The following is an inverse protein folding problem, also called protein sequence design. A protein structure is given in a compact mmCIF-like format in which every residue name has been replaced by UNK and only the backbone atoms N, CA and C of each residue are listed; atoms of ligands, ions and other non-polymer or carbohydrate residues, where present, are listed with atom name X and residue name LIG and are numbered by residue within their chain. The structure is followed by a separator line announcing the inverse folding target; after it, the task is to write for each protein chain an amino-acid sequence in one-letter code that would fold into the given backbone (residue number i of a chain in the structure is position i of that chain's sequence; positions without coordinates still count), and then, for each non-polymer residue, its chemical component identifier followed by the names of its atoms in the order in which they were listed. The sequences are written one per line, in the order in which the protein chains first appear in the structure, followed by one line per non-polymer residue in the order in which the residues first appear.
data_IF_025246037535
#
_entry.id   IF_025246037535
#
_cell.length_a   1.000
_cell.length_b   1.000
_cell.length_c   1.000
_cell.angle_alpha   90.00
_cell.angle_beta   90.00
_cell.angle_gamma   90.00
#
_symmetry.space_group_name_H-M   'P 1'
#
loop_
_entity.id
_entity.type
_entity.pdbx_description
1 polymer ?
#
# COMPACT_ATOMS: atom_id res chain seq x y z
N UNK A 1 0.41 10.95 0.18
CA UNK A 1 1.20 9.97 1.00
C UNK A 1 2.18 9.50 0.23
N UNK A 2 3.10 8.81 0.85
CA UNK A 2 4.67 8.27 -0.07
C UNK A 2 4.07 7.37 -1.13
N UNK A 3 4.59 7.36 -2.28
CA UNK A 3 4.72 6.31 -2.99
C UNK A 3 5.93 5.26 -2.30
N UNK A 4 5.79 3.89 -2.38
CA UNK A 4 6.90 2.88 -1.45
C UNK A 4 7.45 2.45 -3.34
N UNK A 5 7.25 2.16 -4.12
CA UNK A 5 7.15 1.46 -5.90
C UNK A 5 6.62 2.28 -6.64
N UNK A 6 7.25 2.46 -7.94
CA UNK A 6 6.71 2.40 -9.36
C UNK A 6 7.77 1.04 -10.07
N UNK A 7 6.22 1.07 -10.57
CA UNK A 7 7.46 -0.29 -11.65
C UNK A 7 5.65 -0.62 -12.81
N UNK A 8 6.42 -0.26 -14.14
CA UNK A 8 5.18 -0.55 -15.44
C UNK A 8 4.27 0.54 -15.20
N UNK A 9 4.33 1.74 -14.90
CA UNK A 9 3.15 2.35 -14.42
C UNK A 9 2.25 1.82 -13.55
N UNK A 10 2.80 1.38 -12.43
CA UNK A 10 1.54 0.77 -11.50
C UNK A 10 2.53 1.55 -10.24
N UNK A 11 1.50 2.53 -9.57
CA UNK A 11 2.03 3.26 -8.19
C UNK A 11 1.74 2.19 -6.68
N UNK A 12 2.57 2.26 -6.20
CA UNK A 12 2.14 1.44 -4.56
C UNK A 12 2.06 2.24 -3.93
N UNK A 13 1.48 2.61 -3.16
CA UNK A 13 1.16 3.75 -2.14
C UNK A 13 0.58 3.51 -0.83
N UNK A 14 0.45 4.14 0.62
CA UNK A 14 -0.21 4.09 1.29
C UNK A 14 -1.23 5.46 1.67
N UNK A 15 -2.29 4.95 2.33
CA UNK A 15 -3.09 6.59 2.34
C UNK A 15 -3.27 6.60 3.65
N UNK A 16 -3.00 8.02 4.73
CA UNK A 16 -3.09 8.07 6.12
C UNK A 16 -4.35 8.45 6.87
N UNK A 17 -5.05 7.91 5.83
CA UNK A 17 -7.16 7.97 6.16
C UNK A 17 -7.65 6.79 6.55
N UNK A 18 -6.46 5.51 6.11
CA UNK A 18 -7.15 4.24 6.59
C UNK A 18 -7.25 3.59 7.39
N UNK A 19 -7.02 4.27 8.53
CA UNK A 19 -6.65 4.01 10.07
C UNK A 19 -7.50 2.81 10.74
N UNK A 20 -7.04 2.54 11.09
CA UNK A 20 -7.48 1.01 12.02
C UNK A 20 -8.06 -0.13 11.16
N UNK A 21 -7.40 -0.44 9.82
CA UNK A 21 -7.61 -1.22 8.95
C UNK A 21 -6.06 -1.54 9.08
N UNK A 22 -6.25 -3.13 8.79
CA UNK A 22 -5.08 -4.43 8.52
C UNK A 22 -3.97 -3.54 7.84
N UNK A 23 -2.46 -4.24 7.67
CA UNK A 23 -1.54 -3.41 7.06
C UNK A 23 -2.03 -3.74 5.63
N UNK A 24 -2.20 -2.99 4.69
CA UNK A 24 -2.33 -2.96 2.55
C UNK A 24 -1.44 -1.75 2.25
N UNK A 25 -1.68 -2.21 1.01
CA UNK A 25 -1.00 -1.61 0.02
C UNK A 25 -1.99 -0.78 -0.95
N UNK A 26 -1.98 0.08 -1.13
CA UNK A 26 -3.09 0.77 -2.23
C UNK A 26 -1.91 0.86 -3.60
N UNK A 27 -2.71 0.17 -4.85
CA UNK A 27 -1.87 0.19 -6.44
C UNK A 27 -2.77 0.98 -7.19
N UNK A 28 -2.06 2.17 -8.53
CA UNK A 28 -2.68 3.23 -9.28
C UNK A 28 -1.90 2.35 -9.98
N UNK A 29 -3.49 2.52 -11.39
CA UNK A 29 -2.52 2.51 -13.19
C UNK A 29 -3.46 3.25 -13.50
N UNK A 30 -3.33 4.38 -14.07
CA UNK A 30 -4.63 5.49 -14.80
C UNK A 30 -5.74 5.72 -13.44
N UNK A 31 -6.66 5.41 -14.08
CA UNK A 31 -7.90 5.09 -13.11
C UNK A 31 -8.17 3.60 -12.72
N UNK A 32 -7.53 2.79 -12.94
CA UNK A 32 -7.83 1.66 -12.02
C UNK A 32 -6.75 2.17 -10.47
N UNK A 33 -7.56 1.24 -9.52
CA UNK A 33 -7.49 0.93 -7.80
C UNK A 33 -7.11 -0.10 -7.97
N UNK A 34 -6.56 -0.44 -7.08
CA UNK A 34 -6.48 -2.14 -6.23
C UNK A 34 -6.21 -1.64 -4.83
N UNK A 35 -6.63 -2.63 -3.52
CA UNK A 35 -6.15 -2.74 -2.63
C UNK A 35 -5.66 -4.48 -2.04
N UNK A 36 -4.26 -4.17 -1.67
CA UNK A 36 -3.96 -5.61 -1.70
C UNK A 36 -3.72 -5.55 0.28
N UNK A 37 -4.11 -6.45 0.85
CA UNK A 37 -3.67 -6.87 2.11
C UNK A 37 -2.21 -7.29 2.56
N UNK A 38 -1.52 -7.34 3.59
CA UNK A 38 -0.52 -7.89 3.76
C UNK A 38 -0.27 -8.59 4.59
N UNK A 39 -1.01 -9.93 3.96
CA UNK A 39 -1.16 -11.21 5.24
C UNK A 39 -0.15 -12.22 5.58
N UNK A 40 -0.48 -12.84 6.51
CA UNK A 40 -0.84 -12.97 7.57
C UNK A 40 -0.81 -11.69 8.85
N UNK A 41 0.51 -11.62 8.86
CA UNK A 41 0.92 -10.70 9.96
C UNK A 41 2.09 -9.66 9.94
N UNK A 42 2.09 -8.41 9.64
CA UNK A 42 3.37 -7.57 9.30
C UNK A 42 4.04 -7.42 10.96
N UNK A 43 5.62 -7.87 10.68
CA UNK A 43 6.34 -7.39 11.69
C UNK A 43 7.40 -5.99 11.91
N UNK A 44 7.71 -5.10 12.29
CA UNK A 44 8.89 -4.19 12.57
C UNK A 44 10.34 -5.23 12.33
N UNK A 45 10.97 -4.50 11.57
CA UNK A 45 11.81 -5.29 11.69
C UNK A 45 13.26 -4.43 12.47
N UNK A 46 13.26 -3.16 12.76
CA UNK A 46 13.87 -2.35 13.71
C UNK A 46 12.86 -1.32 13.99
N UNK A 47 13.28 -0.83 15.43
CA UNK A 47 12.49 0.37 16.14
C UNK A 47 13.73 1.53 16.39
#
# INVERSE_FOLDING_TARGET
MPTVLHERGYRFHFYASDGGEPAHVHISRGNGYAKVWLEPSVQAQYF
#
